data_IF_138010048131
#
_entry.id   IF_138010048131
#
_cell.length_a   1.000
_cell.length_b   1.000
_cell.length_c   1.000
_cell.angle_alpha   90.00
_cell.angle_beta   90.00
_cell.angle_gamma   90.00
#
_symmetry.space_group_name_H-M   'P 1'
#
loop_
_entity.id
_entity.type
_entity.pdbx_description
1 polymer ?
#
# COMPACT_ATOMS: atom_id res chain seq x y z
N UNK A 1 18.44 -6.89 5.74
CA UNK A 1 17.38 -6.87 6.85
C UNK A 1 17.20 -5.20 7.24
N UNK A 2 16.50 -4.77 6.67
CA UNK A 2 15.63 -3.45 6.66
C UNK A 2 14.31 -3.80 6.52
N UNK A 3 13.26 -4.51 7.17
CA UNK A 3 12.18 -4.82 6.72
C UNK A 3 11.38 -4.89 8.37
N UNK A 4 12.33 -5.46 9.56
CA UNK A 4 11.86 -5.78 10.53
C UNK A 4 12.16 -4.06 11.55
N UNK A 5 12.35 -3.18 11.13
CA UNK A 5 12.03 -1.95 12.51
C UNK A 5 11.27 -0.71 11.90
N UNK A 6 10.91 -1.17 10.38
CA UNK A 6 9.93 0.34 10.26
C UNK A 6 8.62 0.70 10.24
N UNK A 7 7.68 -0.46 10.95
CA UNK A 7 6.27 -0.68 11.07
C UNK A 7 6.00 -0.33 12.15
N UNK A 8 6.40 -0.27 13.23
CA UNK A 8 6.86 0.09 15.02
C UNK A 8 6.25 1.72 15.24
N UNK A 9 5.59 1.87 14.51
CA UNK A 9 4.89 3.85 14.39
C UNK A 9 3.85 3.51 14.33
N UNK A 10 2.70 4.31 15.47
CA UNK A 10 1.38 3.87 15.19
C UNK A 10 0.40 4.61 14.51
N UNK A 11 1.27 5.07 13.07
CA UNK A 11 0.22 6.04 12.06
C UNK A 11 0.61 4.67 10.56
N UNK A 12 0.93 3.40 10.93
CA UNK A 12 1.04 2.75 9.73
C UNK A 12 0.64 1.14 10.05
N UNK A 13 -0.72 1.28 9.09
CA UNK A 13 -1.63 0.10 9.12
C UNK A 13 -0.47 -1.20 8.33
N UNK A 14 -0.48 -2.14 9.32
CA UNK A 14 0.08 -3.60 8.65
C UNK A 14 -0.62 -3.98 7.41
N UNK A 15 -0.26 -3.75 6.55
CA UNK A 15 0.03 -5.07 5.50
C UNK A 15 -0.37 -6.19 5.90
N UNK A 16 -1.61 -6.96 5.11
CA UNK A 16 -1.97 -8.07 5.67
C UNK A 16 -0.96 -8.83 4.69
N UNK A 17 -1.39 -10.50 5.30
CA UNK A 17 -0.19 -11.53 5.69
C UNK A 17 -0.12 -11.62 3.77
N UNK A 18 -0.96 -12.15 3.14
CA UNK A 18 -1.44 -11.80 2.08
C UNK A 18 -0.37 -11.31 0.73
N UNK A 19 -0.86 -10.35 1.38
CA UNK A 19 -0.36 -9.25 0.78
C UNK A 19 1.37 -9.01 0.48
N UNK A 20 1.73 -9.13 1.64
CA UNK A 20 3.22 -9.04 2.14
C UNK A 20 4.04 -10.22 1.39
N UNK A 21 3.41 -11.71 1.46
CA UNK A 21 4.18 -12.76 1.01
C UNK A 21 3.98 -13.00 -0.49
N UNK A 22 2.91 -12.23 -1.44
CA UNK A 22 2.62 -11.70 -2.78
C UNK A 22 4.11 -10.68 -3.18
N UNK A 23 4.01 -9.75 -2.68
CA UNK A 23 4.99 -9.07 -2.86
C UNK A 23 6.40 -9.71 -2.56
N UNK A 24 6.87 -10.17 -1.46
CA UNK A 24 8.16 -10.46 -1.76
C UNK A 24 8.32 -12.02 -2.12
N UNK A 25 7.12 -12.38 -2.65
CA UNK A 25 7.65 -13.48 -3.98
C UNK A 25 8.33 -12.82 -5.32
N UNK A 26 8.04 -11.62 -5.76
CA UNK A 26 8.13 -10.50 -7.04
C UNK A 26 9.31 -9.48 -6.55
N UNK A 27 10.42 -9.68 -6.92
CA UNK A 27 11.68 -8.74 -6.56
C UNK A 27 11.56 -7.53 -7.59
N UNK A 28 10.95 -7.02 -8.43
CA UNK A 28 10.45 -5.88 -9.02
C UNK A 28 9.45 -5.35 -8.24
N UNK A 29 8.26 -5.47 -7.73
CA UNK A 29 7.54 -5.35 -7.09
C UNK A 29 7.80 -4.99 -5.61
N UNK A 30 8.84 -6.29 -4.73
CA UNK A 30 8.96 -5.60 -3.83
C UNK A 30 10.20 -4.76 -3.97
N UNK A 31 10.85 -3.81 -4.87
CA UNK A 31 11.52 -2.91 -5.02
C UNK A 31 10.36 -1.67 -5.24
N UNK A 32 9.79 -1.95 -6.01
CA UNK A 32 9.02 -0.61 -5.95
C UNK A 32 7.81 -0.54 -4.87
N UNK A 33 7.52 -1.28 -4.37
CA UNK A 33 7.12 -1.32 -2.88
C UNK A 33 7.97 -0.78 -1.89
N UNK A 34 9.55 -0.95 -1.65
CA UNK A 34 10.16 0.07 -0.96
C UNK A 34 10.09 1.66 -1.21
N UNK A 35 10.00 1.76 -2.02
CA UNK A 35 9.78 3.45 -2.83
C UNK A 35 8.48 3.87 -2.58
N UNK A 36 8.04 3.26 -2.24
CA UNK A 36 6.19 4.20 -2.37
C UNK A 36 6.15 5.09 -0.82
N UNK A 37 5.54 6.37 -1.16
CA UNK A 37 4.99 6.93 -0.27
C UNK A 37 4.08 6.05 0.58
N UNK A 38 4.14 6.99 1.84
CA UNK A 38 3.18 6.42 2.69
C UNK A 38 1.38 6.64 2.01
N UNK A 39 1.27 7.43 1.24
CA UNK A 39 0.14 7.75 0.46
C UNK A 39 -0.52 6.40 -0.38
N UNK A 40 0.83 5.75 -1.16
CA UNK A 40 0.25 4.71 -2.10
C UNK A 40 0.41 3.42 -1.07
N UNK A 41 0.85 3.07 -0.09
CA UNK A 41 1.41 2.34 0.72
C UNK A 41 0.02 1.77 1.58
N UNK A 42 -0.66 2.52 1.79
CA UNK A 42 -2.31 3.06 2.14
C UNK A 42 -3.09 2.50 1.59
N UNK A 43 -3.25 3.03 0.35
CA UNK A 43 -4.11 3.08 -0.73
C UNK A 43 -3.92 1.56 -1.37
N UNK A 44 -2.87 0.97 -1.14
CA UNK A 44 -2.76 -0.67 -1.31
C UNK A 44 -3.33 -1.53 -0.14
N UNK A 45 -2.82 -1.38 0.99
CA UNK A 45 -3.36 -1.82 1.79
C UNK A 45 -4.87 -1.81 1.91
N UNK A 46 -5.51 -0.03 2.06
CA UNK A 46 -6.77 -0.46 1.98
C UNK A 46 -7.88 -0.98 0.70
N UNK A 47 -7.18 -0.94 -0.33
CA UNK A 47 -7.67 -1.29 -1.09
C UNK A 47 -8.10 -3.25 -1.53
N UNK A 48 -7.10 -3.79 -0.86
CA UNK A 48 -7.27 -5.30 -0.52
C UNK A 48 -7.77 -5.47 0.70
N UNK A 49 -7.58 -4.64 1.83
CA UNK A 49 -8.87 -5.17 2.85
C UNK A 49 -9.91 -5.08 2.52
N UNK A 50 -10.57 -3.55 1.45
CA UNK A 50 -11.84 -3.35 1.59
C UNK A 50 -12.10 -4.47 0.71
N UNK A 51 -11.96 -5.54 -0.01
CA UNK A 51 -12.45 -6.98 -0.52
C UNK A 51 -12.79 -8.20 0.73
N UNK A 52 -14.25 -7.83 0.27
CA UNK A 52 -15.47 -8.66 1.38
C UNK A 52 -14.43 -10.24 1.13
N UNK A 53 -14.51 -10.34 -0.21
CA UNK A 53 -14.58 -12.00 -0.64
C UNK A 53 -13.09 -12.29 -0.31
N UNK A 54 -12.54 -13.85 0.15
CA UNK A 54 -11.44 -13.89 0.08
C UNK A 54 -11.11 -14.13 -1.70
N UNK A 55 -11.45 -14.76 -2.61
CA UNK A 55 -11.39 -14.62 -4.15
C UNK A 55 -10.81 -13.33 -4.81
N UNK A 56 -12.24 -12.69 -4.26
CA UNK A 56 -11.50 -10.97 -5.11
C UNK A 56 -10.14 -10.38 -4.26
N UNK A 57 -10.45 -10.48 -3.50
CA UNK A 57 -8.63 -10.58 -2.40
C UNK A 57 -7.84 -10.91 -2.82
N UNK A 58 -7.65 -12.14 -2.89
CA UNK A 58 -6.59 -12.70 -3.90
C UNK A 58 -6.03 -11.99 -5.16
N UNK A 59 -7.28 -12.16 -5.91
CA UNK A 59 -7.19 -11.67 -7.26
C UNK A 59 -6.80 -9.58 -7.06
N UNK A 60 -7.24 -9.13 -6.38
CA UNK A 60 -6.80 -7.75 -6.18
C UNK A 60 -5.36 -7.66 -5.56
N UNK A 61 -4.93 -8.65 -4.84
CA UNK A 61 -3.35 -9.14 -4.35
C UNK A 61 -2.72 -9.32 -5.41
N UNK A 62 -2.51 -9.88 -6.57
CA UNK A 62 -2.21 -10.49 -7.41
C UNK A 62 -2.02 -9.23 -8.74
N UNK A 63 -3.43 -8.54 -8.88
CA UNK A 63 -3.23 -7.23 -9.83
C UNK A 63 -2.52 -6.18 -9.39
N UNK A 64 -2.29 -6.04 -7.72
CA UNK A 64 -1.16 -5.09 -7.20
C UNK A 64 0.31 -5.31 -7.47
N UNK A 65 0.37 -6.61 -7.25
CA UNK A 65 1.58 -7.25 -6.95
C UNK A 65 1.79 -7.17 -8.86
N UNK A 66 1.07 -7.11 -9.64
CA UNK A 66 1.57 -6.98 -10.93
C UNK A 66 2.01 -5.75 -11.54
N UNK A 67 0.89 -4.39 -11.01
CA UNK A 67 1.04 -3.14 -11.07
C UNK A 67 2.72 -2.51 -10.47
N UNK A 68 3.11 -3.36 -9.05
CA UNK A 68 4.29 -2.72 -9.00
C UNK A 68 5.63 -3.18 -9.28
N UNK A 69 5.35 -4.85 -10.05
CA UNK A 69 6.32 -5.08 -10.66
C UNK A 69 6.65 -4.75 -11.93
N UNK A 70 5.58 -3.60 -12.88
CA UNK A 70 5.42 -2.85 -13.56
C UNK A 70 6.02 -1.27 -13.72
N UNK A 71 6.40 -0.95 -12.33
CA UNK A 71 6.43 0.00 -11.64
C UNK A 71 5.50 1.31 -11.86
N UNK A 72 4.79 0.77 -11.70
CA UNK A 72 3.08 1.45 -11.53
C UNK A 72 2.76 1.89 -10.33
N UNK A 73 1.97 2.85 -9.91
CA UNK A 73 1.25 3.21 -8.78
C UNK A 73 0.15 3.72 -8.69
N UNK A 74 -1.01 3.59 -7.34
CA UNK A 74 -2.47 4.01 -7.67
C UNK A 74 -2.69 5.53 -7.45
N UNK A 75 -1.78 6.46 -6.97
CA UNK A 75 -1.55 7.57 -7.33
C UNK A 75 -0.17 8.43 -7.74
N UNK A 76 -0.03 9.32 -8.67
CA UNK A 76 1.33 9.54 -8.83
C UNK A 76 1.87 9.81 -7.65
N UNK A 77 3.63 9.51 -7.90
CA UNK A 77 3.96 9.75 -7.39
C UNK A 77 5.00 10.94 -7.77
N UNK A 78 5.74 11.63 -7.49
CA UNK A 78 6.57 12.47 -8.30
C UNK A 78 8.00 11.50 -8.69
N UNK A 79 8.61 11.31 -9.34
CA UNK A 79 9.75 10.38 -9.21
C UNK A 79 10.57 11.48 -8.77
N UNK A 80 11.82 11.20 -7.63
CA UNK A 80 12.54 11.63 -7.03
C UNK A 80 11.78 12.24 -5.44
N UNK A 81 12.26 11.21 -4.36
CA UNK A 81 12.93 11.57 -3.47
C UNK A 81 12.68 10.52 -2.14
N UNK A 82 13.39 9.73 -1.24
CA UNK A 82 13.17 8.95 -0.40
C UNK A 82 12.97 10.23 0.74
N UNK A 83 12.21 10.52 1.22
CA UNK A 83 12.22 11.49 2.35
C UNK A 83 11.73 13.06 2.77
N UNK A 84 10.61 13.37 1.66
CA UNK A 84 9.94 14.67 2.04
C UNK A 84 9.07 15.17 1.33
N UNK A 85 7.56 14.29 1.22
CA UNK A 85 6.61 14.97 0.84
C UNK A 85 5.70 13.90 0.86
N UNK A 86 4.29 14.35 2.26
CA UNK A 86 3.28 13.89 2.22
C UNK A 86 2.53 14.38 3.84
N UNK A 87 3.12 15.56 4.80
CA UNK A 87 2.07 15.82 5.44
C UNK A 87 0.70 16.57 4.02
N UNK A 88 -0.40 15.77 4.08
CA UNK A 88 -0.94 15.56 2.73
C UNK A 88 -2.22 14.95 2.85
N UNK A 89 -2.28 14.23 3.87
CA UNK A 89 -3.78 13.64 3.63
C UNK A 89 -4.66 13.68 4.60
N UNK A 90 -4.99 15.26 4.55
CA UNK A 90 -6.62 15.32 4.88
C UNK A 90 -7.97 14.43 4.33
N UNK A 91 -8.51 13.37 5.03
CA UNK A 91 -9.15 12.42 4.40
C UNK A 91 -9.54 11.86 5.24
N UNK A 92 -10.48 12.92 6.08
CA UNK A 92 -11.46 12.36 7.08
C UNK A 92 -12.17 11.87 6.71
N UNK A 93 -12.83 10.45 7.14
CA UNK A 93 -14.11 10.02 6.26
C UNK A 93 -15.20 10.88 6.83
N UNK A 94 -15.76 12.08 6.62
CA UNK A 94 -16.90 12.34 6.36
C UNK A 94 -18.02 11.25 7.08
N UNK A 95 -18.30 11.56 8.65
CA UNK A 95 -19.60 11.39 9.43
C UNK A 95 -20.47 11.44 8.85
N UNK A 96 -20.74 10.16 8.26
CA UNK A 96 -22.63 9.93 7.86
C UNK A 96 -23.42 10.17 9.62
N UNK A 97 -24.03 10.91 9.24
CA UNK A 97 -25.12 11.07 10.65
C UNK A 97 -26.45 11.93 10.25
N UNK A 98 -27.14 11.55 9.30
CA UNK A 98 -28.63 11.56 8.72
C UNK A 98 -29.05 12.35 10.00
N UNK A 99 -30.34 13.14 10.24
CA UNK A 99 -31.76 12.98 10.76
C UNK A 99 -33.04 12.73 10.30
#
# INVERSE_FOLDING_TARGET
GRWDAAYAGPATRQAPDDLAAAIAAEPDAQAMFDVLTSANRFALIHRVESMKRAEGRARKVTEMVEMLARGETIYPQKAGHPGRAGQGADARPEGHRSP
#
